data_IF_949325417985
#
_entry.id   IF_949325417985
#
_cell.length_a   1.000
_cell.length_b   1.000
_cell.length_c   1.000
_cell.angle_alpha   90.00
_cell.angle_beta   90.00
_cell.angle_gamma   90.00
#
_symmetry.space_group_name_H-M   'P 1'
#
loop_
_entity.id
_entity.type
_entity.pdbx_description
1 polymer ?
#
# COMPACT_ATOMS: atom_id res chain seq x y z
N UNK A 1 10.72 -0.83 24.59
CA UNK A 1 10.84 -1.08 22.27
C UNK A 1 10.21 -1.95 21.97
N UNK A 2 9.75 -2.00 21.01
CA UNK A 2 8.77 -3.19 20.09
C UNK A 2 10.24 -4.05 19.67
N UNK A 3 10.91 -5.27 19.63
CA UNK A 3 11.99 -5.57 18.99
C UNK A 3 11.43 -5.83 17.80
N UNK A 4 11.80 -5.73 16.62
CA UNK A 4 11.64 -6.19 15.12
C UNK A 4 12.30 -7.55 15.29
N UNK A 5 11.60 -8.15 14.51
CA UNK A 5 12.06 -9.56 14.13
C UNK A 5 13.30 -10.27 13.66
N UNK A 6 13.07 -9.00 12.23
CA UNK A 6 13.74 -9.21 10.83
C UNK A 6 13.64 -7.64 10.60
N UNK A 7 14.82 -6.99 9.81
CA UNK A 7 15.32 -6.27 9.91
C UNK A 7 15.65 -6.37 8.38
N UNK A 8 15.63 -5.55 7.01
CA UNK A 8 16.18 -5.84 5.60
C UNK A 8 16.73 -4.31 5.41
N UNK A 9 17.11 -4.11 4.13
CA UNK A 9 17.91 -2.51 3.93
C UNK A 9 18.85 -2.58 4.16
N UNK A 10 19.58 -1.52 3.81
CA UNK A 10 20.71 -0.79 3.90
C UNK A 10 20.46 0.11 5.05
N UNK A 11 21.55 0.70 5.85
CA UNK A 11 20.91 1.26 7.26
C UNK A 11 20.71 2.56 7.27
N UNK A 12 19.62 2.74 8.02
CA UNK A 12 18.80 4.07 7.85
C UNK A 12 17.46 3.34 6.74
N UNK A 13 17.68 3.15 6.41
CA UNK A 13 16.77 2.71 5.22
C UNK A 13 16.35 1.66 5.28
N UNK A 14 15.86 0.64 6.26
CA UNK A 14 15.10 -0.33 6.81
C UNK A 14 14.12 -1.23 7.12
N UNK A 15 13.40 -1.98 6.38
CA UNK A 15 12.46 -2.78 6.44
C UNK A 15 11.95 -3.63 7.81
N UNK A 16 11.37 -3.36 8.40
CA UNK A 16 11.37 -3.82 9.99
C UNK A 16 10.10 -4.69 9.56
N UNK A 17 10.08 -6.50 9.70
CA UNK A 17 9.44 -7.52 9.55
C UNK A 17 9.03 -7.65 11.44
N UNK A 18 8.08 -7.47 11.71
CA UNK A 18 7.23 -8.05 13.49
C UNK A 18 6.34 -9.18 12.87
N UNK A 19 7.31 -10.45 13.51
CA UNK A 19 6.39 -11.74 13.39
C UNK A 19 4.83 -11.79 14.05
N UNK A 20 4.78 -11.33 15.18
CA UNK A 20 3.58 -11.53 15.85
C UNK A 20 2.74 -10.62 15.76
N UNK A 21 2.77 -9.65 14.66
CA UNK A 21 1.51 -8.95 14.22
C UNK A 21 1.53 -9.10 12.67
N UNK A 22 2.53 -9.98 11.96
CA UNK A 22 3.22 -9.81 10.46
C UNK A 22 2.90 -8.76 9.99
N UNK A 23 3.27 -7.90 10.40
CA UNK A 23 3.59 -6.37 9.70
C UNK A 23 5.02 -6.36 9.38
N UNK A 24 5.02 -5.61 8.20
CA UNK A 24 6.30 -5.07 7.74
C UNK A 24 6.24 -3.81 7.87
N UNK A 25 6.87 -3.00 9.02
CA UNK A 25 6.99 -1.61 8.67
C UNK A 25 7.92 -1.12 7.62
N UNK A 26 7.48 0.11 7.05
CA UNK A 26 7.99 0.57 6.70
C UNK A 26 8.23 2.47 6.59
N UNK A 27 7.91 2.62 8.04
CA UNK A 27 7.51 3.67 8.54
C UNK A 27 9.01 4.94 8.98
N UNK A 28 10.04 3.89 9.02
CA UNK A 28 11.45 4.10 9.73
C UNK A 28 11.07 5.16 10.43
N UNK A 29 10.30 4.93 11.48
CA UNK A 29 10.53 5.58 13.26
C UNK A 29 9.47 6.51 13.00
N UNK A 30 8.59 7.14 11.30
CA UNK A 30 8.36 8.77 11.17
C UNK A 30 6.39 8.04 11.87
N UNK A 31 6.10 9.37 11.82
CA UNK A 31 4.56 9.33 12.84
C UNK A 31 3.72 9.81 12.06
N UNK A 32 2.41 10.22 11.36
CA UNK A 32 1.74 9.27 11.50
C UNK A 32 1.83 7.57 11.26
N UNK A 33 1.49 6.46 11.17
CA UNK A 33 1.60 5.12 10.74
C UNK A 33 0.13 4.93 10.14
N UNK A 34 0.41 4.79 8.88
CA UNK A 34 -1.07 3.90 8.77
C UNK A 34 -0.70 2.66 7.61
N UNK A 35 -1.60 1.94 8.25
CA UNK A 35 -0.96 0.22 8.73
C UNK A 35 -2.57 -0.54 7.55
N UNK A 36 -1.95 -1.13 6.47
CA UNK A 36 -2.86 -1.26 4.86
C UNK A 36 -2.70 -3.24 4.98
N UNK A 37 -3.80 -3.71 5.11
CA UNK A 37 -3.44 -5.18 5.00
C UNK A 37 -3.49 -5.51 3.56
N UNK A 38 -2.77 -6.78 3.10
CA UNK A 38 -2.03 -6.89 1.61
C UNK A 38 -3.30 -7.78 1.42
N UNK A 39 -3.82 -7.49 -0.22
CA UNK A 39 -4.68 -8.17 -0.50
C UNK A 39 -4.29 -9.47 -1.43
N UNK A 40 -2.89 -9.66 -1.44
CA UNK A 40 -2.10 -11.01 -2.06
C UNK A 40 -1.19 -11.52 -1.17
N UNK A 41 -0.76 -12.72 -0.75
CA UNK A 41 0.49 -13.10 -0.40
C UNK A 41 0.23 -14.00 1.24
N UNK A 42 0.66 -13.88 2.25
CA UNK A 42 0.51 -14.75 3.90
C UNK A 42 -0.52 -14.34 4.34
N UNK A 43 -1.14 -15.18 4.69
CA UNK A 43 -2.46 -14.06 5.12
C UNK A 43 -2.26 -13.64 6.58
N UNK A 44 -3.04 -12.68 6.53
CA UNK A 44 -3.01 -11.69 7.64
C UNK A 44 -1.87 -10.58 7.45
N UNK A 45 -0.98 -10.30 6.19
CA UNK A 45 0.30 -9.74 6.23
C UNK A 45 -0.66 -8.20 6.01
N UNK A 46 0.08 -7.06 7.00
CA UNK A 46 0.25 -6.35 6.81
C UNK A 46 1.38 -5.62 6.30
N UNK A 47 0.85 -4.11 6.05
CA UNK A 47 2.05 -2.98 5.97
C UNK A 47 2.16 -1.75 6.28
N UNK A 48 2.97 -1.40 7.53
CA UNK A 48 2.81 -0.02 8.01
C UNK A 48 3.47 0.91 7.24
N UNK A 49 2.67 2.15 6.92
CA UNK A 49 3.44 3.31 5.89
C UNK A 49 3.50 4.75 6.88
N UNK A 50 4.46 5.77 6.64
CA UNK A 50 4.53 7.00 6.92
C UNK A 50 3.42 7.81 5.70
N UNK A 51 2.64 8.45 6.00
CA UNK A 51 2.08 8.93 4.61
C UNK A 51 2.37 10.07 4.17
N UNK A 52 3.56 10.94 5.22
CA UNK A 52 4.41 12.27 4.55
C UNK A 52 5.41 11.84 3.70
N UNK A 53 5.64 10.40 3.67
CA UNK A 53 6.84 10.25 2.80
C UNK A 53 7.31 8.73 1.92
N UNK A 54 5.57 9.00 1.82
CA UNK A 54 4.96 7.54 1.15
C UNK A 54 4.50 8.27 -0.13
N UNK A 55 4.64 7.96 -1.56
CA UNK A 55 3.80 8.19 -2.56
C UNK A 55 2.90 7.13 -3.08
N UNK A 56 1.57 6.80 -3.46
CA UNK A 56 0.63 6.23 -4.58
C UNK A 56 0.72 6.63 -5.62
N UNK A 57 1.50 5.19 -6.36
CA UNK A 57 1.28 5.12 -7.73
C UNK A 57 0.86 3.91 -8.60
N UNK A 58 -0.02 4.47 -9.22
CA UNK A 58 -1.24 3.55 -9.72
C UNK A 58 -1.22 3.59 -11.82
N UNK A 59 -0.91 1.77 -11.96
CA UNK A 59 -0.30 2.00 -13.13
C UNK A 59 -1.29 1.36 -13.88
N UNK A 60 -1.37 1.62 -15.05
CA UNK A 60 -2.01 0.91 -16.16
C UNK A 60 -4.06 1.01 -16.00
N UNK A 61 -4.26 1.73 -15.06
CA UNK A 61 -5.63 2.04 -14.80
C UNK A 61 -6.68 2.65 -16.29
N UNK A 62 -5.90 2.61 -17.13
CA UNK A 62 -6.79 3.41 -18.21
C UNK A 62 -7.85 2.79 -19.02
N UNK A 63 -8.92 3.51 -19.38
CA UNK A 63 -10.11 2.43 -19.97
C UNK A 63 -10.15 1.51 -20.75
N UNK A 64 -8.82 1.30 -21.59
CA UNK A 64 -8.87 -0.16 -22.12
C UNK A 64 -8.54 -1.59 -21.53
N UNK A 65 -8.64 -1.43 -20.03
CA UNK A 65 -8.47 -2.38 -19.44
C UNK A 65 -9.60 -2.63 -18.75
N UNK A 66 -10.28 -1.88 -18.78
CA UNK A 66 -12.10 -1.78 -17.42
C UNK A 66 -12.97 -1.74 -18.65
N UNK A 67 -13.38 -1.57 -19.73
CA UNK A 67 -14.36 -1.32 -20.64
C UNK A 67 -15.23 -2.41 -21.00
N UNK A 68 -15.92 -2.76 -20.81
CA UNK A 68 -16.69 -4.39 -21.13
C UNK A 68 -16.53 -4.64 -22.89
N UNK A 69 -16.26 -3.45 -23.38
CA UNK A 69 -16.46 -3.21 -25.16
C UNK A 69 -14.81 -3.29 -25.63
N UNK A 70 -14.02 -3.41 -24.72
CA UNK A 70 -12.15 -3.55 -25.15
C UNK A 70 -11.87 -5.19 -25.11
N UNK A 71 -12.45 -5.65 -23.66
CA UNK A 71 -12.24 -6.64 -23.17
C UNK A 71 -13.00 -7.14 -21.79
N UNK A 72 -13.73 -8.33 -21.99
CA UNK A 72 -14.63 -9.13 -20.64
C UNK A 72 -13.90 -9.57 -19.34
N UNK A 73 -13.35 -8.48 -18.59
CA UNK A 73 -12.42 -8.42 -17.60
C UNK A 73 -13.06 -8.32 -15.89
N UNK A 74 -14.13 -9.30 -15.48
CA UNK A 74 -14.65 -8.84 -14.45
C UNK A 74 -13.20 -8.49 -13.14
N UNK A 75 -12.01 -8.87 -13.13
CA UNK A 75 -11.14 -8.87 -12.08
C UNK A 75 -10.57 -7.04 -12.14
N UNK A 76 -10.64 -6.62 -13.26
CA UNK A 76 -10.48 -5.51 -13.69
C UNK A 76 -11.69 -4.38 -13.33
N UNK A 77 -12.42 -4.84 -13.01
CA UNK A 77 -13.59 -3.45 -12.87
C UNK A 77 -13.89 -3.58 -11.12
N UNK A 78 -13.38 -4.98 -10.76
CA UNK A 78 -13.25 -5.19 -9.10
C UNK A 78 -12.14 -4.50 -8.66
N UNK A 79 -11.02 -4.21 -9.04
CA UNK A 79 -10.11 -3.80 -8.93
C UNK A 79 -9.90 -2.14 -9.20
N UNK A 80 -10.93 -1.66 -9.84
CA UNK A 80 -11.35 0.01 -9.75
C UNK A 80 -11.52 0.49 -8.42
N UNK A 81 -12.88 -0.23 -8.06
CA UNK A 81 -13.51 0.39 -6.89
C UNK A 81 -12.89 -0.35 -5.90
N UNK A 82 -11.91 -1.33 -4.99
CA UNK A 82 -10.65 -1.02 -4.40
C UNK A 82 -9.58 0.06 -4.58
N UNK A 83 -9.57 0.45 -6.17
CA UNK A 83 -8.40 1.36 -6.58
C UNK A 83 -8.69 2.63 -6.13
N UNK A 84 -10.39 3.04 -6.15
CA UNK A 84 -10.79 4.18 -5.85
C UNK A 84 -10.81 4.22 -4.47
N UNK A 85 -10.92 3.49 -3.22
CA UNK A 85 -11.32 3.55 -2.09
C UNK A 85 -9.57 4.01 -1.33
N UNK A 86 -8.68 3.00 -2.00
CA UNK A 86 -7.51 3.52 -1.65
C UNK A 86 -7.22 5.26 -2.03
N UNK A 87 -6.94 5.35 -3.56
CA UNK A 87 -6.79 6.78 -3.40
C UNK A 87 -7.74 7.89 -2.51
N UNK A 88 -8.50 7.44 -2.37
CA UNK A 88 -9.48 8.71 -1.13
C UNK A 88 -9.08 8.39 0.12
N UNK A 89 -8.37 7.26 0.78
CA UNK A 89 -7.67 7.18 2.05
C UNK A 89 -6.70 7.73 1.94
N UNK A 90 -5.88 8.02 0.87
CA UNK A 90 -4.43 8.70 0.27
C UNK A 90 -4.68 10.13 0.52
N UNK A 91 -5.47 10.57 0.14
CA UNK A 91 -5.85 12.00 0.10
C UNK A 91 -6.26 12.70 1.51
N UNK A 92 -7.45 11.91 2.00
CA UNK A 92 -7.26 11.99 3.74
C UNK A 92 -6.50 11.94 4.63
N UNK A 93 -5.41 11.29 4.10
CA UNK A 93 -3.75 10.90 4.49
C UNK A 93 -2.90 12.02 4.62
N UNK A 94 -2.94 12.58 3.75
CA UNK A 94 -1.86 13.59 3.10
C UNK A 94 -0.99 12.84 2.22
N UNK A 95 -1.05 11.92 1.43
CA UNK A 95 -0.13 11.24 0.76
C UNK A 95 0.05 11.27 -0.53
N UNK A 96 1.25 11.89 -1.13
CA UNK A 96 1.27 12.32 -2.54
C UNK A 96 0.51 11.21 -3.44
N UNK A 97 0.21 11.76 -3.90
CA UNK A 97 -0.85 11.20 -5.48
C UNK A 97 -0.24 11.95 -6.45
N UNK A 98 0.06 11.25 -8.25
CA UNK A 98 0.26 11.80 -9.36
C UNK A 98 -0.42 13.48 -9.65
N UNK A 99 -1.73 13.76 -9.29
CA UNK A 99 -2.46 14.59 -8.77
C UNK A 99 -2.82 15.90 -8.27
N UNK A 100 -1.26 15.77 -7.09
CA UNK A 100 -1.03 16.82 -6.58
C UNK A 100 -0.01 17.83 -6.43
#
# INVERSE_FOLDING_TARGET
MRRSDLTFGPTGDEWHYERSSRTYDLTRGRSPAWTVGTSQGPAETSISVAPRSTALVIVDMQNYFLHPRCRNHPAGLAAAEKTKRVIEKCRELGIQSPDS
#
